data_IF_509131831645
#
_entry.id   IF_509131831645
#
_cell.length_a   1.000
_cell.length_b   1.000
_cell.length_c   1.000
_cell.angle_alpha   90.00
_cell.angle_beta   90.00
_cell.angle_gamma   90.00
#
_symmetry.space_group_name_H-M   'P 1'
#
loop_
_entity.id
_entity.type
_entity.pdbx_description
1 polymer ?
#
# COMPACT_ATOMS: atom_id res chain seq x y z
N UNK A 1 -40.06 23.77 4.99
CA UNK A 1 -39.12 24.68 4.90
C UNK A 1 -38.06 24.76 3.79
N UNK A 2 -36.70 24.24 3.99
CA UNK A 2 -36.70 23.95 3.29
C UNK A 2 -36.08 22.85 2.39
N UNK A 3 -37.15 21.64 3.07
CA UNK A 3 -37.43 20.50 1.76
C UNK A 3 -38.50 21.38 0.63
N UNK A 4 -39.75 21.66 1.48
CA UNK A 4 -40.21 22.32 0.38
C UNK A 4 -39.96 23.19 -0.70
N UNK A 5 -38.63 24.03 -0.63
CA UNK A 5 -37.85 24.95 -1.11
C UNK A 5 -36.79 24.36 -2.01
N UNK A 6 -36.00 23.26 -2.08
CA UNK A 6 -35.17 22.73 -2.20
C UNK A 6 -35.55 21.35 -3.03
N UNK A 7 -36.36 20.66 -2.86
CA UNK A 7 -36.73 19.44 -3.44
C UNK A 7 -37.24 19.72 -4.99
N UNK A 8 -37.11 18.71 -6.12
CA UNK A 8 -37.68 19.29 -7.07
C UNK A 8 -39.15 18.65 -7.43
N UNK A 9 -39.55 17.63 -6.27
CA UNK A 9 -40.87 17.55 -6.03
C UNK A 9 -41.53 17.28 -4.51
N UNK A 10 -42.70 17.93 -4.72
CA UNK A 10 -42.96 17.46 -2.66
C UNK A 10 -42.91 16.68 -2.20
N UNK A 11 -42.32 16.36 -1.16
CA UNK A 11 -42.05 15.77 -0.35
C UNK A 11 -41.98 15.83 1.13
N UNK A 12 -42.30 14.42 2.29
CA UNK A 12 -42.86 15.01 3.26
C UNK A 12 -41.89 13.79 3.63
N UNK A 13 -40.75 14.14 4.97
CA UNK A 13 -40.27 13.96 6.02
C UNK A 13 -40.36 13.55 7.15
N UNK A 14 -40.25 12.22 6.38
CA UNK A 14 -40.47 11.70 7.98
C UNK A 14 -39.43 10.59 9.09
N UNK A 15 -39.89 10.43 10.14
CA UNK A 15 -38.60 9.74 11.03
C UNK A 15 -37.31 10.64 10.85
N UNK A 16 -36.74 11.53 11.26
CA UNK A 16 -36.18 12.68 10.93
C UNK A 16 -34.99 11.86 12.01
N UNK A 17 -33.48 11.44 11.78
CA UNK A 17 -33.12 10.73 13.13
C UNK A 17 -32.11 11.56 13.29
N UNK A 18 -31.43 12.48 12.25
CA UNK A 18 -30.47 13.52 12.05
C UNK A 18 -30.75 14.70 11.15
N UNK A 19 -29.81 15.90 11.70
CA UNK A 19 -29.74 16.19 10.41
C UNK A 19 -28.75 17.55 11.29
N UNK A 20 -28.02 18.27 10.07
CA UNK A 20 -27.05 19.09 10.83
C UNK A 20 -27.11 20.48 9.47
N UNK A 21 -26.17 21.21 9.59
CA UNK A 21 -25.93 22.70 9.27
C UNK A 21 -24.44 22.53 9.02
N UNK A 22 -23.72 22.86 8.17
CA UNK A 22 -22.38 23.11 7.96
C UNK A 22 -22.24 24.40 6.68
N UNK A 23 -21.03 25.09 6.97
CA UNK A 23 -20.52 25.91 6.08
C UNK A 23 -19.14 25.03 4.95
N UNK A 24 -19.72 25.51 3.80
CA UNK A 24 -18.45 25.22 3.06
C UNK A 24 -17.05 26.15 3.22
N UNK A 25 -16.19 25.59 4.20
CA UNK A 25 -15.00 25.79 4.26
C UNK A 25 -14.11 25.11 3.34
N UNK A 26 -12.57 25.53 3.19
CA UNK A 26 -11.68 24.64 2.39
C UNK A 26 -9.97 25.76 3.21
N UNK A 27 -9.88 24.92 4.07
CA UNK A 27 -8.51 25.22 4.76
C UNK A 27 -7.51 24.24 4.71
N UNK A 28 -6.01 23.98 4.69
CA UNK A 28 -5.45 23.18 5.05
C UNK A 28 -3.68 23.83 6.00
N UNK A 29 -3.39 23.50 6.67
CA UNK A 29 -2.10 23.89 7.33
C UNK A 29 -0.95 23.54 6.37
N UNK A 30 -0.05 24.92 6.52
CA UNK A 30 1.11 25.05 6.32
C UNK A 30 1.93 23.19 6.28
N UNK A 31 1.73 23.32 7.57
CA UNK A 31 2.98 21.63 7.86
C UNK A 31 1.86 20.99 8.36
N UNK A 32 1.96 19.61 8.45
CA UNK A 32 1.32 18.57 9.18
C UNK A 32 1.78 18.25 10.30
N UNK A 33 3.56 18.57 10.41
CA UNK A 33 4.16 18.32 11.79
C UNK A 33 4.80 19.36 12.09
N UNK A 34 5.47 19.45 13.28
CA UNK A 34 6.45 20.54 14.23
C UNK A 34 6.85 19.90 15.17
N UNK A 35 8.44 19.80 14.97
CA UNK A 35 9.00 18.83 16.55
C UNK A 35 8.01 17.76 16.67
N UNK A 36 7.38 18.04 17.96
CA UNK A 36 7.17 16.05 18.40
C UNK A 36 5.03 16.32 18.57
N UNK A 37 4.98 17.69 17.61
CA UNK A 37 3.32 18.10 17.65
C UNK A 37 2.46 17.59 15.94
N UNK A 38 2.03 17.02 15.64
CA UNK A 38 1.69 16.76 14.71
C UNK A 38 -0.19 16.38 14.87
N UNK A 39 -0.17 17.33 13.34
CA UNK A 39 -1.72 17.08 12.88
C UNK A 39 -2.58 16.07 11.61
N UNK A 40 -3.56 15.50 11.93
CA UNK A 40 -4.40 14.35 11.22
C UNK A 40 -5.51 14.77 10.97
N UNK A 41 -6.30 14.46 9.76
CA UNK A 41 -8.16 14.62 9.55
C UNK A 41 -8.40 16.48 9.67
N UNK A 42 -9.37 16.49 10.00
CA UNK A 42 -9.83 17.67 9.92
C UNK A 42 -9.12 19.16 10.67
N UNK A 43 -8.25 18.39 11.44
CA UNK A 43 -6.73 19.47 12.16
C UNK A 43 -5.72 19.84 11.18
N UNK A 44 -5.54 19.13 10.22
CA UNK A 44 -4.79 19.09 9.17
C UNK A 44 -5.59 19.87 8.13
N UNK A 45 -6.77 19.37 7.21
CA UNK A 45 -7.53 19.73 6.61
C UNK A 45 -8.83 19.50 6.53
N UNK A 46 -9.82 20.84 6.19
CA UNK A 46 -10.74 21.02 5.84
C UNK A 46 -11.77 21.34 4.66
N UNK A 47 -12.23 20.39 4.07
CA UNK A 47 -13.07 20.50 2.62
C UNK A 47 -14.38 20.52 2.74
N UNK A 48 -15.18 20.70 1.12
CA UNK A 48 -16.63 20.59 1.31
C UNK A 48 -16.52 18.96 1.24
N UNK A 49 -17.87 18.32 1.98
CA UNK A 49 -18.34 17.06 2.16
C UNK A 49 -18.77 16.89 0.37
N UNK A 50 -18.24 17.40 -0.59
CA UNK A 50 -18.44 16.64 -1.83
C UNK A 50 -17.67 15.96 -1.93
N UNK A 51 -18.18 14.24 -2.32
CA UNK A 51 -16.90 13.10 -2.74
C UNK A 51 -16.85 12.41 -1.29
N UNK A 52 -17.60 12.73 -0.03
CA UNK A 52 -17.36 11.99 1.18
C UNK A 52 -15.64 11.51 1.44
N UNK A 53 -15.10 12.55 1.55
CA UNK A 53 -13.14 12.45 1.66
C UNK A 53 -12.82 12.46 3.25
N UNK A 54 -13.46 13.41 3.77
CA UNK A 54 -12.80 13.83 5.18
C UNK A 54 -12.40 12.56 5.96
N UNK A 55 -12.94 11.80 6.17
CA UNK A 55 -12.93 10.85 7.35
C UNK A 55 -12.15 9.81 6.66
N UNK A 56 -12.03 9.72 5.49
CA UNK A 56 -10.97 8.28 4.74
C UNK A 56 -9.63 9.24 4.71
N UNK A 57 -9.44 10.37 4.36
CA UNK A 57 -8.26 11.32 4.40
C UNK A 57 -7.80 11.23 5.61
N UNK A 58 -8.64 11.52 6.78
CA UNK A 58 -8.09 11.60 7.97
C UNK A 58 -7.75 10.20 8.73
N UNK A 59 -8.19 9.21 8.19
CA UNK A 59 -7.87 7.51 8.67
C UNK A 59 -6.50 7.40 7.94
N UNK A 60 -6.53 8.24 6.95
CA UNK A 60 -5.29 7.66 6.17
C UNK A 60 -4.04 8.20 6.46
N UNK A 61 -4.13 9.66 7.33
CA UNK A 61 -3.35 10.38 7.53
C UNK A 61 -2.22 9.86 8.85
N UNK A 62 -3.64 9.37 9.63
CA UNK A 62 -2.93 8.22 10.90
C UNK A 62 -2.56 7.69 11.11
N UNK A 63 -2.85 6.39 9.63
CA UNK A 63 -1.90 5.53 9.41
C UNK A 63 -0.84 5.40 8.86
N UNK A 64 -0.84 6.59 8.12
CA UNK A 64 0.70 6.87 7.76
C UNK A 64 2.27 7.32 8.66
N UNK A 65 1.03 8.09 9.81
CA UNK A 65 1.95 8.42 10.91
C UNK A 65 2.35 7.43 11.81
N UNK A 66 0.98 6.62 12.13
CA UNK A 66 1.45 5.51 13.24
C UNK A 66 2.36 4.72 13.19
N UNK A 67 3.03 4.04 11.99
CA UNK A 67 3.94 2.87 11.79
C UNK A 67 4.86 3.88 12.14
N UNK A 68 5.21 5.22 11.70
CA UNK A 68 6.46 6.15 11.61
C UNK A 68 6.90 6.31 13.05
N UNK A 69 5.50 6.70 13.67
CA UNK A 69 6.02 7.05 15.17
C UNK A 69 6.58 5.52 15.93
N UNK A 70 5.72 4.47 15.95
CA UNK A 70 5.68 2.97 16.34
C UNK A 70 7.56 2.82 16.22
N UNK A 71 8.16 3.15 14.90
CA UNK A 71 9.50 2.73 14.75
C UNK A 71 10.27 3.46 15.52
N UNK A 72 10.41 4.95 15.98
CA UNK A 72 10.84 5.92 16.00
C UNK A 72 11.07 5.86 17.91
N UNK A 73 9.86 5.47 18.42
CA UNK A 73 9.38 5.05 19.92
C UNK A 73 10.02 4.19 19.72
N UNK A 74 10.25 2.75 19.07
CA UNK A 74 10.81 1.76 19.43
C UNK A 74 12.16 1.59 19.48
N UNK A 75 13.22 2.73 19.25
CA UNK A 75 14.06 3.21 18.61
C UNK A 75 14.96 2.06 17.08
N UNK A 76 13.97 1.88 16.49
CA UNK A 76 13.70 0.98 15.00
C UNK A 76 14.01 1.66 14.34
N UNK A 77 13.73 3.29 13.87
CA UNK A 77 13.86 4.38 12.76
C UNK A 77 14.65 5.65 13.90
N UNK A 78 15.30 6.43 12.74
CA UNK A 78 16.08 8.01 13.18
C UNK A 78 14.37 9.12 13.26
N UNK A 79 14.07 10.04 13.88
CA UNK A 79 13.67 11.27 14.18
C UNK A 79 13.21 11.64 12.72
N UNK A 80 14.51 11.92 11.84
CA UNK A 80 14.05 12.29 10.72
C UNK A 80 13.02 11.69 9.47
N UNK A 81 12.63 10.61 10.43
CA UNK A 81 11.41 9.09 9.32
C UNK A 81 10.57 10.44 9.98
N UNK A 82 9.75 11.13 10.88
CA UNK A 82 8.43 11.47 10.69
C UNK A 82 7.91 13.15 9.97
N UNK A 83 9.44 13.58 9.28
CA UNK A 83 9.59 14.65 8.69
C UNK A 83 8.65 13.99 7.08
N UNK A 84 8.52 12.56 6.86
CA UNK A 84 8.24 11.69 5.85
C UNK A 84 6.77 11.85 5.57
N UNK A 85 6.14 12.17 7.09
CA UNK A 85 4.82 12.49 7.17
C UNK A 85 3.93 13.51 6.56
N UNK A 86 5.09 14.82 6.45
CA UNK A 86 4.27 15.90 5.86
C UNK A 86 4.54 15.87 4.23
N UNK A 87 5.63 15.58 3.86
CA UNK A 87 5.86 15.31 2.76
C UNK A 87 5.22 14.22 1.84
N UNK A 88 4.85 13.52 2.49
CA UNK A 88 3.96 12.10 2.06
C UNK A 88 2.48 12.37 1.89
N UNK A 89 1.56 13.26 3.09
CA UNK A 89 0.50 13.34 3.33
C UNK A 89 -0.23 14.73 2.75
N UNK A 90 0.84 15.29 3.20
CA UNK A 90 0.35 17.16 2.81
C UNK A 90 -0.07 17.80 1.49
N UNK A 91 0.51 16.72 0.09
CA UNK A 91 0.68 17.14 -0.86
C UNK A 91 -0.59 16.19 -1.40
N UNK A 92 -1.34 15.16 -0.65
CA UNK A 92 -2.55 14.22 -0.96
C UNK A 92 -3.33 15.28 -0.06
N UNK A 93 -3.42 16.14 1.09
CA UNK A 93 -4.29 16.97 1.06
C UNK A 93 -4.84 17.91 0.00
N UNK A 94 -3.82 18.59 -0.17
CA UNK A 94 -3.82 19.55 -1.02
C UNK A 94 -4.66 19.09 -2.55
N UNK A 95 -4.26 18.30 -3.04
CA UNK A 95 -5.22 17.39 -3.98
C UNK A 95 -7.04 17.35 -3.59
N UNK A 96 -6.87 16.91 -2.67
CA UNK A 96 -8.76 16.15 -2.47
C UNK A 96 -8.94 17.65 -2.59
N UNK A 97 -8.60 18.91 -1.42
CA UNK A 97 -8.81 19.74 -0.98
C UNK A 97 -9.07 20.62 -2.67
N UNK A 98 -8.11 20.51 -3.46
CA UNK A 98 -8.44 21.37 -4.72
C UNK A 98 -9.37 20.63 -5.49
N UNK A 99 -9.32 19.20 -5.51
CA UNK A 99 -10.73 18.86 -6.14
C UNK A 99 -11.71 19.04 -5.50
N UNK A 100 -12.10 18.74 -4.18
CA UNK A 100 -13.57 19.18 -3.71
C UNK A 100 -14.07 20.27 -4.18
N UNK A 101 -13.09 21.59 -4.25
CA UNK A 101 -13.53 22.63 -4.20
C UNK A 101 -13.82 22.72 -5.89
N UNK A 102 -13.40 22.13 -6.74
CA UNK A 102 -13.58 22.13 -8.14
C UNK A 102 -15.03 21.57 -8.45
N UNK A 103 -15.34 20.57 -7.47
CA UNK A 103 -16.49 19.64 -7.76
C UNK A 103 -17.60 20.48 -7.02
N UNK A 104 -17.29 20.83 -6.02
CA UNK A 104 -18.27 21.86 -5.21
C UNK A 104 -18.95 23.20 -6.63
N UNK A 105 -17.83 23.66 -7.27
CA UNK A 105 -18.35 24.48 -8.29
C UNK A 105 -18.54 24.38 -9.36
N UNK A 106 -18.12 23.40 -9.87
CA UNK A 106 -18.66 23.04 -10.88
C UNK A 106 -19.54 21.72 -11.50
N UNK A 107 -19.64 20.64 -10.66
CA UNK A 107 -19.95 19.34 -10.39
C UNK A 107 -18.93 18.61 -10.69
N UNK A 108 -19.39 17.15 -9.88
CA UNK A 108 -18.19 16.12 -10.04
C UNK A 108 -18.55 15.49 -11.91
N UNK A 109 -19.14 15.84 -12.50
CA UNK A 109 -19.65 15.74 -13.97
C UNK A 109 -18.39 16.13 -14.98
N UNK A 110 -18.25 17.29 -14.62
CA UNK A 110 -16.80 18.26 -15.44
C UNK A 110 -15.53 17.81 -14.77
N UNK A 111 -15.45 16.91 -14.47
CA UNK A 111 -13.95 15.82 -14.22
C UNK A 111 -13.93 15.03 -15.43
N UNK A 112 -12.40 15.28 -16.33
CA UNK A 112 -12.26 14.92 -17.81
C UNK A 112 -11.86 13.95 -17.25
N UNK A 113 -11.64 12.79 -16.50
CA UNK A 113 -11.35 11.68 -16.13
C UNK A 113 -12.30 10.88 -16.40
N UNK A 114 -12.19 9.26 -16.99
CA UNK A 114 -13.16 8.28 -17.00
C UNK A 114 -13.44 8.28 -15.76
N UNK A 115 -15.23 7.49 -15.82
CA UNK A 115 -15.89 7.11 -14.76
C UNK A 115 -15.15 6.15 -13.97
N UNK A 116 -14.14 5.10 -14.39
CA UNK A 116 -13.90 4.01 -13.21
C UNK A 116 -12.85 4.88 -12.86
N UNK A 117 -11.46 5.50 -13.55
CA UNK A 117 -11.02 6.07 -12.42
C UNK A 117 -11.27 7.75 -11.63
N UNK A 118 -12.59 7.74 -11.80
CA UNK A 118 -13.37 9.18 -10.91
C UNK A 118 -13.92 8.58 -9.39
N UNK A 119 -14.25 7.10 -9.46
CA UNK A 119 -14.92 6.49 -8.99
C UNK A 119 -13.70 5.47 -7.76
N UNK A 120 -12.59 5.13 -8.26
CA UNK A 120 -11.27 4.58 -7.90
C UNK A 120 -10.60 6.03 -6.57
N UNK A 121 -10.51 7.28 -7.81
CA UNK A 121 -10.14 8.23 -6.56
C UNK A 121 -10.62 8.74 -6.17
N UNK A 122 -12.64 8.69 -5.94
CA UNK A 122 -13.05 9.25 -4.69
C UNK A 122 -13.33 8.17 -3.62
N UNK A 123 -12.40 6.60 -3.83
CA UNK A 123 -12.25 5.48 -3.14
C UNK A 123 -11.16 5.54 -2.50
N UNK A 124 -10.18 6.61 -2.72
CA UNK A 124 -8.69 6.99 -2.41
C UNK A 124 -7.75 5.76 -2.56
N UNK A 125 -8.22 5.39 -3.79
CA UNK A 125 -7.06 3.85 -3.93
C UNK A 125 -6.30 3.77 -5.26
N UNK A 126 -6.30 5.30 -5.67
CA UNK A 126 -4.86 6.33 -6.12
C UNK A 126 -4.06 6.86 -5.38
N UNK A 127 -4.10 6.93 -4.26
CA UNK A 127 -3.28 7.53 -3.48
C UNK A 127 -1.62 6.95 -4.12
N UNK A 128 -0.57 7.33 -4.03
CA UNK A 128 0.83 6.75 -4.15
C UNK A 128 1.19 7.98 -3.34
N UNK A 129 2.71 7.40 -3.37
CA UNK A 129 4.01 8.33 -2.82
C UNK A 129 4.96 8.15 -3.65
N UNK A 130 5.14 8.32 -4.95
CA UNK A 130 5.91 7.71 -6.13
C UNK A 130 6.79 9.23 -5.52
N UNK A 131 8.25 8.85 -6.44
CA UNK A 131 9.08 10.25 -5.98
C UNK A 131 9.17 10.61 -4.24
N UNK A 132 8.92 9.94 -3.60
CA UNK A 132 8.64 10.26 -1.95
C UNK A 132 9.58 9.76 -1.24
N UNK A 133 10.35 10.15 0.06
CA UNK A 133 11.41 9.91 0.30
C UNK A 133 11.41 8.68 1.38
N UNK A 134 10.42 7.87 0.84
CA UNK A 134 10.60 6.12 1.12
C UNK A 134 10.33 5.56 0.19
N UNK A 135 10.51 5.91 -1.11
CA UNK A 135 9.58 5.29 -2.69
C UNK A 135 11.17 5.31 -2.86
N UNK A 136 12.06 3.85 -2.92
CA UNK A 136 13.27 3.59 -3.66
C UNK A 136 12.71 3.78 -5.24
N UNK A 137 14.03 3.48 -5.95
CA UNK A 137 14.09 3.92 -7.31
C UNK A 137 13.02 2.96 -7.89
N UNK A 138 12.60 3.35 -8.93
CA UNK A 138 11.50 2.46 -10.14
C UNK A 138 12.69 0.75 -10.94
N UNK A 139 11.83 0.22 -11.21
CA UNK A 139 12.73 -0.90 -11.45
C UNK A 139 11.14 -2.22 -12.37
N UNK A 140 11.70 -2.44 -12.86
CA UNK A 140 10.64 -3.25 -14.07
C UNK A 140 10.05 -2.50 -15.04
N UNK A 141 8.83 -2.95 -15.70
CA UNK A 141 7.75 -2.24 -16.38
C UNK A 141 7.50 -1.36 -15.93
N UNK A 142 7.34 0.21 -16.70
CA UNK A 142 7.01 1.36 -16.03
C UNK A 142 5.52 1.12 -15.60
N UNK A 143 4.75 0.54 -16.27
CA UNK A 143 3.18 0.32 -15.93
C UNK A 143 3.03 -0.61 -14.91
N UNK A 144 3.93 -1.36 -14.43
CA UNK A 144 3.83 -2.04 -13.08
C UNK A 144 3.82 -1.32 -11.92
N UNK A 145 3.11 -1.95 -10.77
CA UNK A 145 3.24 -1.20 -9.68
C UNK A 145 4.89 -0.69 -9.17
N UNK A 146 4.90 0.32 -8.72
CA UNK A 146 6.39 0.87 -8.47
C UNK A 146 6.55 1.50 -7.10
N UNK A 147 7.95 1.25 -6.77
CA UNK A 147 7.56 2.32 -5.21
C UNK A 147 7.12 3.65 -5.04
N UNK A 148 6.05 3.47 -3.80
CA UNK A 148 5.56 4.79 -3.12
C UNK A 148 4.13 4.33 -3.72
N UNK A 149 3.63 3.40 -4.74
CA UNK A 149 2.33 2.93 -4.93
C UNK A 149 2.06 1.82 -3.71
N UNK A 150 0.49 1.75 -3.64
CA UNK A 150 -0.14 0.79 -2.80
C UNK A 150 0.47 -0.68 -3.38
N UNK A 151 0.39 -1.50 -2.73
CA UNK A 151 1.15 -2.80 -3.02
C UNK A 151 -0.90 -3.95 -3.52
N UNK A 152 -1.00 -3.85 -4.78
CA UNK A 152 -1.94 -4.16 -5.64
C UNK A 152 -2.38 -5.33 -4.81
N UNK A 153 -3.79 -5.48 -5.00
CA UNK A 153 -4.39 -6.90 -4.36
C UNK A 153 -4.46 -7.73 -5.29
N UNK A 154 -4.03 -9.69 -5.32
CA UNK A 154 -4.35 -9.94 -5.93
C UNK A 154 -5.36 -11.41 -5.05
N UNK A 155 -6.08 -11.71 -5.80
CA UNK A 155 -6.62 -12.63 -5.20
C UNK A 155 -6.53 -14.11 -5.62
N UNK A 156 -6.43 -15.55 -5.13
CA UNK A 156 -5.43 -16.83 -5.60
C UNK A 156 -4.62 -17.19 -5.49
N UNK A 157 -4.20 -16.80 -4.30
CA UNK A 157 -2.85 -17.00 -3.59
C UNK A 157 -3.06 -18.54 -2.82
N UNK A 158 -2.64 -19.46 -3.08
CA UNK A 158 -2.84 -20.81 -2.46
C UNK A 158 -2.11 -21.30 -1.38
N UNK A 159 -1.65 -22.34 -0.54
CA UNK A 159 -0.63 -22.99 0.06
C UNK A 159 -0.74 -24.31 -0.13
N UNK A 160 0.15 -24.99 0.36
CA UNK A 160 0.17 -26.65 0.31
C UNK A 160 -1.02 -27.16 0.70
N UNK A 161 -1.44 -26.35 2.32
CA UNK A 161 -2.20 -27.18 2.79
C UNK A 161 -4.28 -26.41 3.10
N UNK A 162 -3.83 -25.23 2.46
CA UNK A 162 -4.95 -23.84 2.49
C UNK A 162 -5.64 -24.41 1.07
N UNK A 163 -6.55 -25.24 0.43
CA UNK A 163 -7.34 -25.23 -0.89
C UNK A 163 -8.03 -24.27 -1.34
N UNK A 164 -8.22 -23.14 -0.58
CA UNK A 164 -9.29 -21.35 -0.79
C UNK A 164 -8.15 -21.29 -1.50
N UNK A 165 -8.70 -19.93 -1.93
CA UNK A 165 -7.97 -19.13 -2.71
C UNK A 165 -7.78 -17.58 -1.51
N UNK A 166 -6.55 -17.51 -1.23
CA UNK A 166 -6.54 -16.42 -0.37
C UNK A 166 -6.15 -15.10 -1.26
N UNK A 167 -6.31 -13.44 -0.60
CA UNK A 167 -6.02 -11.96 -1.21
C UNK A 167 -4.62 -12.18 -0.46
N UNK A 168 -3.78 -11.14 -1.26
CA UNK A 168 -2.60 -10.83 -0.69
C UNK A 168 -2.78 -9.93 -0.15
N UNK A 169 -3.80 -8.86 0.54
CA UNK A 169 -4.60 -8.34 1.93
C UNK A 169 -4.74 -8.98 3.03
N UNK A 170 -5.03 -10.38 2.76
CA UNK A 170 -5.32 -11.32 3.61
C UNK A 170 -3.74 -11.86 4.47
N UNK A 171 -3.22 -11.79 3.69
CA UNK A 171 -1.68 -12.06 3.99
C UNK A 171 -1.23 -11.17 4.23
N UNK A 172 -0.89 -10.03 4.09
CA UNK A 172 -0.38 -9.02 4.83
C UNK A 172 -1.32 -8.25 5.82
N UNK A 173 -2.45 -8.63 6.22
CA UNK A 173 -3.37 -8.63 7.13
C UNK A 173 -2.47 -8.92 8.68
N UNK A 174 -2.19 -7.87 9.60
CA UNK A 174 -2.15 -8.32 10.93
C UNK A 174 -0.61 -8.15 11.15
N UNK A 175 0.03 -8.04 10.31
CA UNK A 175 1.55 -7.74 10.55
C UNK A 175 1.71 -6.54 10.11
N UNK A 176 2.14 -6.17 11.68
CA UNK A 176 2.56 -4.22 12.20
C UNK A 176 3.79 -4.16 11.52
N UNK A 177 5.04 -4.81 11.48
CA UNK A 177 6.33 -4.63 10.33
C UNK A 177 6.16 -4.66 8.50
N UNK A 178 6.84 -4.56 8.31
CA UNK A 178 7.78 -4.65 6.81
C UNK A 178 7.19 -5.75 6.36
N UNK A 179 7.19 -6.01 5.23
CA UNK A 179 6.98 -7.86 4.52
C UNK A 179 7.64 -7.54 3.61
N UNK A 180 8.22 -8.39 3.35
CA UNK A 180 9.39 -8.54 1.93
C UNK A 180 8.59 -10.27 1.07
N UNK A 181 8.30 -9.64 0.29
CA UNK A 181 7.57 -10.52 -0.98
C UNK A 181 8.75 -11.06 -1.97
N UNK A 182 8.80 -12.06 -2.10
CA UNK A 182 9.89 -12.94 -2.83
C UNK A 182 9.41 -13.34 -4.26
N UNK A 183 9.12 -13.29 -5.69
CA UNK A 183 8.63 -13.93 -6.20
C UNK A 183 9.29 -14.58 -7.44
N UNK A 184 9.44 -15.96 -7.37
CA UNK A 184 10.65 -16.67 -7.87
C UNK A 184 10.07 -18.57 -8.43
N UNK A 185 10.94 -18.73 -8.84
CA UNK A 185 10.70 -20.35 -10.14
C UNK A 185 10.32 -21.55 -8.27
N UNK A 186 11.31 -21.41 -7.47
CA UNK A 186 11.21 -22.63 -6.47
C UNK A 186 11.17 -21.40 -5.03
N UNK A 187 11.53 -22.27 -4.28
CA UNK A 187 11.61 -22.05 -2.80
C UNK A 187 12.98 -21.64 -2.83
N UNK A 188 14.45 -21.59 -3.49
CA UNK A 188 15.78 -21.90 -2.96
C UNK A 188 15.89 -20.37 -2.94
N UNK A 189 16.09 -19.96 -4.26
CA UNK A 189 16.72 -18.64 -4.34
C UNK A 189 15.48 -17.17 -3.13
N UNK A 190 14.41 -17.40 -3.00
CA UNK A 190 13.64 -17.01 -1.99
C UNK A 190 14.07 -17.24 -0.83
N UNK A 191 14.54 -18.15 -0.26
CA UNK A 191 15.23 -18.87 1.23
C UNK A 191 16.56 -18.18 0.88
N UNK A 192 17.13 -17.99 0.33
CA UNK A 192 18.35 -17.64 0.25
C UNK A 192 18.50 -16.00 0.28
N UNK A 193 17.51 -15.57 -0.33
CA UNK A 193 17.79 -13.68 -0.61
C UNK A 193 17.14 -13.52 1.16
N UNK A 194 16.18 -14.40 1.48
CA UNK A 194 15.43 -14.27 3.43
C UNK A 194 16.42 -14.65 4.05
N UNK A 195 17.52 -15.11 4.20
CA UNK A 195 18.18 -15.07 5.02
C UNK A 195 19.38 -14.29 4.54
N UNK A 196 20.01 -13.56 3.50
CA UNK A 196 20.74 -12.25 3.31
C UNK A 196 20.33 -11.64 4.23
N UNK A 197 18.77 -11.07 3.69
CA UNK A 197 18.02 -9.59 4.35
C UNK A 197 18.11 -9.75 5.86
N UNK A 198 18.27 -11.13 6.13
CA UNK A 198 18.04 -11.08 8.23
C UNK A 198 19.29 -11.44 8.87
N UNK A 199 20.35 -10.60 7.93
CA UNK A 199 21.82 -10.41 9.02
C UNK A 199 21.98 -8.59 9.05
N UNK A 200 20.94 -7.64 8.82
CA UNK A 200 20.48 -6.41 9.46
C UNK A 200 20.29 -6.71 11.06
N UNK A 201 20.42 -5.21 11.74
CA UNK A 201 20.06 -4.89 13.01
C UNK A 201 18.97 -5.86 13.33
N UNK A 202 19.19 -5.98 14.68
CA UNK A 202 18.06 -6.96 15.20
C UNK A 202 16.88 -6.13 15.57
N UNK A 203 15.48 -5.70 15.09
CA UNK A 203 14.29 -5.17 15.31
C UNK A 203 13.64 -5.05 14.23
N UNK A 204 13.82 -4.61 12.80
CA UNK A 204 13.02 -4.15 11.66
C UNK A 204 13.16 -5.02 10.63
N UNK A 205 13.69 -6.47 10.68
CA UNK A 205 13.95 -7.62 9.90
C UNK A 205 12.23 -7.72 9.54
N UNK A 206 12.24 -7.27 8.03
CA UNK A 206 10.50 -7.99 7.37
C UNK A 206 10.21 -9.43 7.65
N UNK A 207 8.84 -9.14 7.64
CA UNK A 207 8.68 -10.75 7.31
C UNK A 207 8.48 -10.85 6.32
N UNK A 208 9.47 -12.62 5.91
CA UNK A 208 9.44 -12.77 4.46
C UNK A 208 8.01 -13.66 4.38
N UNK A 209 7.69 -13.65 2.93
CA UNK A 209 6.93 -14.27 2.34
C UNK A 209 7.13 -14.87 0.84
N UNK A 210 7.08 -15.91 0.28
CA UNK A 210 7.88 -16.21 -0.87
C UNK A 210 6.32 -16.55 -1.76
N UNK A 211 6.13 -16.39 -2.98
CA UNK A 211 5.36 -16.20 -3.97
C UNK A 211 6.09 -16.90 -5.18
N UNK A 212 5.44 -18.33 -5.04
CA UNK A 212 5.67 -18.99 -6.76
C UNK A 212 4.85 -19.10 -7.41
N UNK A 213 5.37 -19.44 -8.97
CA UNK A 213 4.39 -18.66 -10.25
C UNK A 213 3.21 -19.95 -10.10
N UNK A 214 2.61 -19.75 -11.08
CA UNK A 214 1.76 -20.93 -11.31
C UNK A 214 2.59 -22.34 -12.30
N UNK A 215 2.06 -23.50 -11.79
CA UNK A 215 2.65 -24.72 -12.25
C UNK A 215 2.46 -24.54 -13.66
N UNK A 216 3.19 -24.81 -15.11
CA UNK A 216 2.64 -25.11 -15.92
C UNK A 216 1.52 -26.02 -16.13
N UNK A 217 0.63 -26.04 -16.80
CA UNK A 217 -0.19 -27.44 -16.93
C UNK A 217 0.51 -28.21 -17.27
N UNK A 218 0.56 -29.71 -16.79
CA UNK A 218 1.15 -30.70 -17.21
C UNK A 218 0.84 -31.16 -18.13
N UNK A 219 1.77 -31.43 -19.21
CA UNK A 219 1.18 -32.41 -20.21
C UNK A 219 1.02 -34.17 -19.80
N UNK A 220 -0.07 -34.51 -20.69
CA UNK A 220 -0.23 -35.70 -20.14
C UNK A 220 0.69 -36.82 -20.38
N UNK A 221 2.27 -36.25 -20.94
CA UNK A 221 3.27 -36.95 -20.99
C UNK A 221 4.32 -37.07 -19.88
N UNK A 222 4.04 -35.78 -18.97
CA UNK A 222 4.62 -35.56 -17.66
C UNK A 222 4.02 -36.36 -16.60
N UNK A 223 2.52 -36.92 -16.53
CA UNK A 223 2.00 -37.79 -15.64
C UNK A 223 2.41 -38.77 -15.36
N UNK A 224 3.39 -39.33 -16.67
CA UNK A 224 4.12 -40.58 -16.40
C UNK A 224 5.30 -40.99 -16.09
N UNK A 225 5.87 -39.39 -15.92
CA UNK A 225 7.30 -39.33 -14.89
C UNK A 225 7.12 -39.40 -13.69
N UNK A 226 6.03 -38.88 -12.81
CA UNK A 226 5.71 -38.89 -11.46
C UNK A 226 5.72 -40.13 -10.71
N UNK A 227 6.53 -40.99 -11.08
CA UNK A 227 6.95 -42.16 -10.41
C UNK A 227 7.97 -42.36 -9.19
N UNK A 228 8.94 -40.76 -9.70
CA UNK A 228 10.04 -40.97 -8.70
C UNK A 228 9.15 -40.34 -7.19
N UNK A 229 10.08 -40.98 -6.22
CA UNK A 229 9.23 -41.00 -4.41
C UNK A 229 8.90 -39.73 -3.94
N UNK A 230 8.38 -39.46 -3.64
CA UNK A 230 7.95 -37.80 -2.97
C UNK A 230 9.26 -36.94 -2.48
N UNK A 231 9.54 -36.25 -3.26
CA UNK A 231 10.51 -35.16 -2.70
C UNK A 231 10.66 -35.08 -1.24
N UNK A 232 11.41 -35.13 -0.52
CA UNK A 232 11.36 -35.07 0.71
C UNK A 232 10.63 -33.97 1.34
N UNK A 233 9.88 -33.17 1.81
CA UNK A 233 9.44 -32.24 2.40
C UNK A 233 10.61 -31.45 2.59
N UNK A 234 11.10 -30.40 1.59
CA UNK A 234 12.48 -29.08 1.91
C UNK A 234 12.12 -29.34 3.40
N UNK A 235 13.16 -28.91 3.89
CA UNK A 235 13.61 -29.07 5.44
C UNK A 235 12.50 -27.55 5.87
N UNK A 236 12.26 -27.61 7.11
CA UNK A 236 10.70 -26.50 6.84
C UNK A 236 11.54 -24.72 6.55
N UNK A 237 11.32 -24.76 5.30
CA UNK A 237 11.28 -23.16 5.19
C UNK A 237 10.64 -22.55 6.06
N UNK A 238 11.18 -21.22 7.07
CA UNK A 238 10.83 -20.66 8.17
C UNK A 238 10.13 -19.47 7.80
N UNK A 239 10.29 -19.36 6.44
CA UNK A 239 9.36 -18.01 5.51
C UNK A 239 7.77 -19.20 4.47
N UNK A 240 6.93 -18.47 5.06
CA UNK A 240 5.38 -18.68 4.46
C UNK A 240 5.65 -18.74 2.94
N UNK A 241 5.07 -19.73 2.34
CA UNK A 241 5.27 -20.09 0.53
C UNK A 241 3.64 -20.04 0.38
N UNK A 242 3.58 -19.11 -0.72
CA UNK A 242 2.35 -19.47 -1.70
C UNK A 242 2.44 -19.31 -2.91
N UNK A 243 1.56 -19.95 -3.37
CA UNK A 243 1.63 -20.43 -4.91
C UNK A 243 0.57 -19.42 -5.33
N UNK A 244 0.83 -18.41 -6.79
CA UNK A 244 0.05 -18.04 -7.75
C UNK A 244 -0.91 -18.36 -8.42
N UNK A 245 -2.05 -19.40 -7.72
CA UNK A 245 -2.13 -20.66 -8.75
C UNK A 245 -2.80 -19.66 -9.96
N UNK A 246 -3.82 -18.94 -9.47
CA UNK A 246 -4.94 -17.59 -10.37
C UNK A 246 -3.68 -16.99 -11.87
N UNK A 247 -2.39 -16.87 -11.32
CA UNK A 247 -1.55 -16.35 -12.05
C UNK A 247 -2.22 -14.47 -11.80
N UNK A 248 -2.43 -14.38 -10.99
CA UNK A 248 -3.06 -12.84 -10.71
C UNK A 248 -2.31 -11.69 -10.08
N UNK A 249 -1.20 -12.67 -8.83
CA UNK A 249 0.19 -11.38 -8.85
C UNK A 249 0.67 -11.57 -9.71
N UNK A 250 1.65 -12.51 -10.80
CA UNK A 250 2.31 -12.22 -11.97
C UNK A 250 1.13 -11.08 -13.06
N UNK A 251 0.02 -11.18 -13.55
CA UNK A 251 -0.53 -10.49 -14.04
C UNK A 251 -0.67 -9.13 -13.20
N UNK A 252 -0.61 -8.67 -12.26
CA UNK A 252 -0.89 -7.54 -11.46
C UNK A 252 0.33 -6.68 -11.40
N UNK A 253 1.63 -7.51 -10.37
CA UNK A 253 2.96 -7.01 -10.27
C UNK A 253 3.73 -6.89 -11.39
N UNK A 254 3.54 -8.19 -12.30
CA UNK A 254 4.02 -7.83 -13.84
C UNK A 254 5.99 -8.71 -13.08
N UNK A 255 6.36 -9.22 -12.68
CA UNK A 255 7.60 -9.56 -12.01
C UNK A 255 8.70 -9.73 -13.67
N UNK A 256 9.59 -9.12 -13.42
CA UNK A 256 11.06 -9.06 -14.31
C UNK A 256 11.72 -10.15 -14.11
N UNK A 257 11.63 -11.43 -14.39
CA UNK A 257 12.26 -12.36 -13.77
C UNK A 257 11.53 -12.86 -12.49
N UNK A 258 12.64 -13.20 -11.72
CA UNK A 258 12.82 -13.67 -9.78
C UNK A 258 12.77 -12.00 -9.34
N UNK A 259 11.75 -11.74 -8.30
CA UNK A 259 11.75 -10.11 -8.29
C UNK A 259 11.65 -10.00 -6.60
N UNK A 260 12.00 -9.30 -6.13
CA UNK A 260 11.96 -9.13 -4.75
C UNK A 260 10.95 -7.87 -4.71
N UNK A 261 9.68 -7.55 -3.44
CA UNK A 261 9.14 -6.39 -3.03
C UNK A 261 9.31 -6.20 -1.86
N UNK A 262 9.65 -5.10 -1.47
CA UNK A 262 9.60 -4.60 0.28
C UNK A 262 8.25 -3.96 0.21
N UNK A 263 7.42 -4.21 1.04
CA UNK A 263 5.75 -3.47 1.47
C UNK A 263 5.97 -3.16 2.81
N UNK A 264 6.07 -1.30 2.81
CA UNK A 264 5.70 -0.61 4.02
C UNK A 264 4.51 -1.19 5.26
N UNK A 265 4.39 -0.97 6.64
CA UNK A 265 3.22 -1.63 7.50
C UNK A 265 2.20 -0.48 7.03
N UNK A 266 2.04 0.35 5.85
CA UNK A 266 0.88 1.07 5.75
C UNK A 266 0.52 0.14 4.06
N UNK A 267 0.84 -0.33 4.00
CA UNK A 267 0.86 -0.98 2.66
C UNK A 267 1.23 -0.63 1.09
N UNK A 268 1.92 0.33 1.14
CA UNK A 268 2.75 0.93 0.08
C UNK A 268 4.11 -0.12 -0.57
N UNK A 269 4.49 -0.04 -1.41
CA UNK A 269 5.64 -0.30 -1.69
C UNK A 269 6.86 0.29 -1.56
N UNK A 270 7.63 -0.34 -0.78
CA UNK A 270 8.59 0.95 -0.62
C UNK A 270 10.35 0.80 -1.18
N UNK A 271 10.32 -0.52 -2.21
CA UNK A 271 11.21 -1.32 -2.89
C UNK A 271 10.69 -2.17 -3.55
N UNK A 272 11.44 -2.01 -5.32
CA UNK A 272 11.65 -3.31 -5.87
C UNK A 272 12.48 -3.47 -6.57
N UNK A 273 13.23 -5.26 -6.39
CA UNK A 273 14.43 -5.38 -7.32
C UNK A 273 14.20 -6.57 -7.63
N UNK A 274 15.75 -6.74 -8.84
CA UNK A 274 15.97 -8.00 -9.17
C UNK A 274 16.08 -8.98 -7.13
N UNK A 275 15.76 -10.25 -7.64
CA UNK A 275 15.59 -10.77 -6.35
C UNK A 275 17.48 -11.19 -5.66
N UNK A 276 18.25 -11.19 -6.63
CA UNK A 276 19.67 -11.25 -5.96
C UNK A 276 20.39 -9.88 -5.51
N UNK A 277 19.45 -8.71 -5.34
CA UNK A 277 19.59 -7.08 -4.75
C UNK A 277 19.16 -7.46 -3.82
N UNK A 278 18.26 -8.87 -2.84
CA UNK A 278 17.24 -7.91 -1.72
C UNK A 278 18.44 -7.96 -0.62
N UNK A 279 19.14 -8.33 0.07
CA UNK A 279 20.40 -7.69 0.56
C UNK A 279 20.58 -6.08 0.87
N UNK A 280 20.81 -5.79 -0.38
CA UNK A 280 21.35 -4.49 -0.48
C UNK A 280 19.84 -3.16 -1.14
N UNK A 281 18.71 -3.83 -1.48
CA UNK A 281 17.72 -3.09 -0.92
C UNK A 281 16.68 -2.97 0.02
N UNK A 282 16.72 -4.12 1.12
CA UNK A 282 17.00 -3.99 2.47
C UNK A 282 17.60 -3.09 3.47
N UNK A 283 19.05 -3.37 2.90
CA UNK A 283 19.70 -2.38 3.77
C UNK A 283 19.86 -0.88 3.34
N UNK A 284 19.62 -0.66 1.78
CA UNK A 284 19.31 0.56 1.42
C UNK A 284 17.94 1.22 2.13
N UNK A 285 17.33 0.58 2.49
CA UNK A 285 15.79 0.84 2.93
C UNK A 285 15.64 1.10 4.01
N UNK A 286 16.39 0.32 5.06
CA UNK A 286 16.83 0.71 6.26
C UNK A 286 17.99 1.91 6.78
N UNK A 287 19.03 1.68 6.12
CA UNK A 287 19.35 3.31 6.07
C UNK A 287 18.38 4.13 6.11
N UNK A 288 17.60 4.46 4.81
CA UNK A 288 16.84 5.46 4.70
C UNK A 288 15.61 5.89 5.58
N UNK A 289 15.24 4.61 6.72
CA UNK A 289 14.39 5.07 8.00
C UNK A 289 15.30 5.48 8.67
N UNK A 290 16.92 5.58 9.07
CA UNK A 290 17.56 6.23 10.00
C UNK A 290 18.27 7.55 9.79
N UNK A 291 17.72 7.87 7.89
CA UNK A 291 18.81 8.92 7.30
C UNK A 291 18.36 9.89 6.27
N UNK A 292 17.02 9.44 6.58
CA UNK A 292 15.96 10.67 5.05
C UNK A 292 16.42 12.41 5.56
N UNK A 293 17.12 12.49 4.62
CA UNK A 293 17.12 14.26 4.44
C UNK A 293 16.25 14.26 3.62
N UNK A 294 14.90 15.04 4.38
CA UNK A 294 14.03 15.79 3.79
C UNK A 294 14.69 17.34 3.16
N UNK A 295 14.48 17.27 1.64
CA UNK A 295 14.95 18.64 1.09
C UNK A 295 13.90 19.45 1.65
N UNK A 296 14.37 20.18 2.24
CA UNK A 296 13.49 21.67 3.12
C UNK A 296 12.92 22.37 1.35
N UNK A 297 11.97 22.49 0.88
CA UNK A 297 11.10 23.67 -0.28
C UNK A 297 11.95 25.01 0.54
#
# INVERSE_FOLDING_TARGET
AVVDRLAPRPAVVSRMRWSSVFRISHRIVDRYGDGRVFVAGDAAHIHPPTGAQGMNTGIQDACNLAWKLALVLGGEAGPALLACYDAERRPIGEEVVGRTVRHAHQGVQADPDDPGTVMLREAQLLVNYRGGPLAGPPYGPPDAPQPGDRAPDCGGLTTALATFPLRLLDVLRGRTGHVLILYGPDTTGPAEASAAAAGGAAGTAPVTVTVLPREAPRSDADAAAASAPPVTAPAASSVAAYRDAAGEFARLYRPDGPTGFLVRPDGHLAARFPLGDTAQAVAAYHAALWGVAVARP
#
